data_IF_497883369418
#
_entry.id   IF_497883369418
#
_cell.length_a   1.000
_cell.length_b   1.000
_cell.length_c   1.000
_cell.angle_alpha   90.00
_cell.angle_beta   90.00
_cell.angle_gamma   90.00
#
_symmetry.space_group_name_H-M   'P 1'
#
loop_
_entity.id
_entity.type
_entity.pdbx_description
1 polymer ?
#
# COMPACT_ATOMS: atom_id res chain seq x y z
N UNK A 1 7.70 -5.63 -1.61
CA UNK A 1 6.74 -5.17 -0.71
C UNK A 1 5.59 -5.92 -0.13
N UNK A 2 5.90 -6.33 1.11
CA UNK A 2 5.14 -6.87 2.22
C UNK A 2 3.54 -6.06 2.72
N UNK A 3 2.07 -6.71 2.63
CA UNK A 3 1.17 -5.63 4.06
C UNK A 3 2.20 -4.98 4.89
N UNK A 4 2.50 -5.37 5.56
CA UNK A 4 3.38 -4.57 6.56
C UNK A 4 4.04 -2.83 5.97
N UNK A 5 4.87 -3.48 4.74
CA UNK A 5 5.18 -2.19 4.20
C UNK A 5 4.19 -0.91 4.01
N UNK A 6 3.01 -1.58 3.38
CA UNK A 6 1.92 -0.65 3.20
C UNK A 6 1.22 0.05 4.35
N UNK A 7 1.07 -0.96 5.28
CA UNK A 7 0.57 -0.35 6.67
C UNK A 7 1.09 0.84 7.26
N UNK A 8 2.78 0.68 7.49
CA UNK A 8 3.59 1.32 7.74
C UNK A 8 3.51 2.65 6.95
N UNK A 9 4.09 2.90 5.71
CA UNK A 9 3.55 4.09 4.51
C UNK A 9 2.45 4.48 5.47
N UNK A 10 1.16 3.77 5.41
CA UNK A 10 0.02 4.99 5.58
C UNK A 10 -0.08 5.52 7.17
N UNK A 11 0.74 4.57 8.17
CA UNK A 11 0.85 5.09 9.74
C UNK A 11 1.65 6.48 9.77
N UNK A 12 2.91 6.16 8.68
CA UNK A 12 3.63 7.88 8.88
C UNK A 12 2.84 8.80 7.62
N UNK A 13 2.37 8.66 6.77
CA UNK A 13 1.24 9.30 6.68
C UNK A 13 -0.09 10.01 7.07
N UNK A 14 -0.26 9.08 8.24
CA UNK A 14 -1.40 9.48 9.08
C UNK A 14 -1.37 10.22 10.48
N UNK A 15 0.07 9.82 10.85
CA UNK A 15 1.10 11.04 11.63
C UNK A 15 1.27 12.23 11.22
N UNK A 16 1.19 12.86 10.11
CA UNK A 16 1.28 14.11 9.48
C UNK A 16 0.28 14.57 9.14
N UNK A 17 -1.13 14.04 8.92
CA UNK A 17 -2.45 14.51 7.78
C UNK A 17 -3.53 14.30 8.76
N UNK A 18 -3.33 12.85 9.78
CA UNK A 18 -4.27 12.79 10.58
C UNK A 18 -5.90 12.07 9.81
N UNK A 19 -6.90 12.76 10.11
CA UNK A 19 -7.86 12.27 9.52
C UNK A 19 -8.10 12.99 7.76
N UNK A 20 -7.26 12.95 6.79
CA UNK A 20 -6.96 13.70 6.27
C UNK A 20 -6.18 12.88 5.16
N UNK A 21 -5.76 11.58 5.72
CA UNK A 21 -4.99 10.70 5.04
C UNK A 21 -5.33 9.93 3.86
N UNK A 22 -6.62 9.89 4.10
CA UNK A 22 -7.59 9.41 2.97
C UNK A 22 -8.12 10.18 1.78
N UNK A 23 -7.73 11.25 1.77
CA UNK A 23 -7.69 12.44 0.64
C UNK A 23 -6.30 12.28 0.17
N UNK A 24 -4.91 11.77 0.62
CA UNK A 24 -3.88 11.48 0.33
C UNK A 24 -3.51 9.85 -0.19
N UNK A 25 -4.21 9.19 -0.72
CA UNK A 25 -4.35 7.60 -0.80
C UNK A 25 -3.83 7.36 -2.39
N UNK A 26 -3.90 8.31 -3.34
CA UNK A 26 -4.14 8.30 -4.77
C UNK A 26 -2.55 8.40 -4.71
N UNK A 27 -1.57 9.14 -3.86
CA UNK A 27 -0.37 9.66 -3.56
C UNK A 27 0.69 8.04 -2.50
N UNK A 28 0.16 8.16 -1.96
CA UNK A 28 0.42 7.04 -1.30
C UNK A 28 0.38 5.48 -1.94
N UNK A 29 -0.72 5.67 -2.94
CA UNK A 29 -0.26 4.27 -3.71
C UNK A 29 0.51 4.40 -4.85
N UNK A 30 0.50 5.50 -5.31
CA UNK A 30 1.84 6.29 -6.29
C UNK A 30 3.58 5.36 -5.70
N UNK A 31 3.85 5.99 -4.53
CA UNK A 31 4.63 5.55 -3.56
C UNK A 31 5.25 4.28 -3.37
N UNK A 32 3.66 3.46 -2.96
CA UNK A 32 3.92 2.66 -2.95
C UNK A 32 4.11 1.42 -4.07
N UNK A 33 3.74 2.16 -5.01
CA UNK A 33 4.01 0.90 -6.47
C UNK A 33 5.88 1.04 -6.35
N UNK A 34 5.84 2.20 -5.91
CA UNK A 34 7.73 2.60 -6.63
C UNK A 34 8.49 1.59 -5.48
N UNK A 35 7.99 1.16 -4.43
CA UNK A 35 8.58 0.43 -3.24
C UNK A 35 8.68 -0.86 -4.28
N UNK A 36 7.25 -1.18 -4.10
CA UNK A 36 7.17 -2.54 -4.70
C UNK A 36 8.05 -2.80 -5.74
N UNK A 37 7.63 -1.79 -6.64
CA UNK A 37 8.53 -2.31 -8.08
C UNK A 37 10.37 -2.69 -7.49
N UNK A 38 10.97 -1.65 -6.84
CA UNK A 38 11.93 -2.02 -6.45
C UNK A 38 12.26 -3.57 -5.77
N UNK A 39 11.60 -4.20 -5.28
CA UNK A 39 11.71 -4.97 -4.18
C UNK A 39 10.98 -6.44 -5.73
N UNK A 40 10.34 -6.35 -6.51
CA UNK A 40 9.96 -6.73 -7.91
C UNK A 40 11.00 -7.18 -8.22
N UNK A 41 11.76 -6.07 -8.72
CA UNK A 41 13.09 -6.25 -9.67
C UNK A 41 14.09 -7.14 -8.48
N UNK A 42 14.19 -7.27 -7.76
CA UNK A 42 14.80 -8.48 -7.16
C UNK A 42 14.50 -9.39 -7.24
N UNK A 43 13.60 -10.11 -7.76
CA UNK A 43 13.13 -11.09 -7.60
C UNK A 43 11.26 -10.94 -8.92
N UNK A 44 11.64 -10.81 -10.09
CA UNK A 44 10.59 -10.58 -10.80
C UNK A 44 9.36 -11.82 -11.29
N UNK A 45 8.37 -11.62 -11.54
CA UNK A 45 7.23 -12.56 -12.14
C UNK A 45 8.16 -13.52 -13.09
N UNK A 46 7.76 -14.60 -13.51
CA UNK A 46 8.09 -15.33 -15.05
C UNK A 46 8.16 -14.75 -16.07
N UNK A 47 6.82 -13.88 -16.06
CA UNK A 47 6.29 -13.27 -17.59
C UNK A 47 6.87 -11.60 -17.47
N UNK A 48 7.79 -11.05 -16.37
CA UNK A 48 8.27 -9.61 -16.78
C UNK A 48 7.12 -8.89 -16.34
N UNK A 49 6.12 -9.17 -16.14
CA UNK A 49 4.72 -7.73 -15.98
C UNK A 49 4.88 -7.52 -14.33
N UNK A 50 4.94 -6.36 -14.28
CA UNK A 50 5.02 -5.87 -12.99
C UNK A 50 4.06 -5.64 -12.89
N UNK A 51 3.06 -4.71 -13.51
CA UNK A 51 1.81 -4.05 -13.70
C UNK A 51 0.52 -5.58 -13.20
N UNK A 52 0.48 -6.52 -13.54
CA UNK A 52 0.12 -7.68 -13.49
C UNK A 52 0.32 -7.96 -11.78
N UNK A 53 1.67 -8.11 -11.24
CA UNK A 53 2.16 -8.34 -10.37
C UNK A 53 1.57 -7.32 -8.91
N UNK A 54 1.86 -5.61 -9.37
CA UNK A 54 1.27 -4.54 -9.08
C UNK A 54 -0.21 -5.13 -8.35
N UNK A 55 -1.30 -5.19 -9.56
CA UNK A 55 -2.47 -5.24 -9.55
C UNK A 55 -3.02 -6.15 -8.39
N UNK A 56 -2.49 -7.64 -8.41
CA UNK A 56 -2.73 -8.46 -7.44
C UNK A 56 -2.50 -8.25 -5.91
N UNK A 57 -1.34 -7.37 -6.09
CA UNK A 57 -0.62 -7.04 -4.85
C UNK A 57 -1.87 -5.71 -4.25
N UNK A 58 -2.09 -4.75 -4.94
CA UNK A 58 -2.80 -3.36 -4.13
C UNK A 58 -4.45 -4.43 -4.31
N UNK A 59 -4.75 -5.14 -5.07
CA UNK A 59 -6.39 -5.78 -4.85
C UNK A 59 -6.28 -6.03 -3.33
N UNK A 60 -5.71 -7.10 -3.05
CA UNK A 60 -5.52 -7.88 -2.11
C UNK A 60 -5.06 -6.90 -1.12
N UNK A 61 -3.94 -6.39 -0.54
CA UNK A 61 -3.52 -5.27 0.17
C UNK A 61 -4.58 -4.48 0.86
N UNK A 62 -5.17 -3.13 -0.11
CA UNK A 62 -5.40 -2.30 -0.02
C UNK A 62 -6.84 -2.53 0.96
N UNK A 63 -7.87 -3.60 0.71
CA UNK A 63 -8.85 -4.15 1.43
C UNK A 63 -8.43 -4.47 2.66
N UNK A 64 -7.63 -5.07 2.84
CA UNK A 64 -6.36 -5.43 4.46
C UNK A 64 -6.35 -4.22 5.24
N UNK A 65 -6.04 -3.25 4.03
CA UNK A 65 -5.41 -2.32 5.00
C UNK A 65 -6.86 -1.15 5.21
N UNK A 66 -7.81 -1.06 4.60
CA UNK A 66 -9.38 -0.23 5.27
C UNK A 66 -9.64 -0.91 6.35
N UNK A 67 -9.61 -2.76 6.24
CA UNK A 67 -10.31 -2.74 7.14
C UNK A 67 -9.37 -2.94 8.60
N UNK A 68 -8.41 -2.94 8.48
CA UNK A 68 -7.36 -2.70 9.79
C UNK A 68 -7.53 -1.09 10.90
N UNK A 69 -7.93 -0.04 9.45
CA UNK A 69 -8.08 1.34 9.87
C UNK A 69 -9.50 1.30 10.42
N UNK A 70 -10.01 0.95 9.90
CA UNK A 70 -11.77 1.19 10.40
C UNK A 70 -12.09 0.28 11.74
N UNK A 71 -11.49 -1.00 11.87
CA UNK A 71 -11.44 -1.40 13.14
C UNK A 71 -10.87 -0.65 14.29
N UNK A 72 -9.91 0.60 14.02
CA UNK A 72 -9.61 1.15 15.37
C UNK A 72 -10.58 2.31 15.36
N UNK A 73 -11.54 2.51 14.62
CA UNK A 73 -12.53 3.47 14.86
C UNK A 73 -14.01 3.28 15.54
N UNK A 74 -13.76 2.43 17.29
CA UNK A 74 -14.59 2.67 17.95
C UNK A 74 -14.37 3.31 19.01
N UNK A 75 -15.11 4.48 19.32
CA UNK A 75 -14.77 5.19 20.01
C UNK A 75 -16.39 6.08 20.29
#
# INVERSE_FOLDING_TARGET
>A
MKFEDLKKLYLGKKEQLGAETYKRISELLKEAKEIHKRDWLKHPTPNGDHEQSWRAFKGKNFTLLLSSISSSVKT
#
